data_IF_144241856606
#
_entry.id   IF_144241856606
#
_cell.length_a   1.000
_cell.length_b   1.000
_cell.length_c   1.000
_cell.angle_alpha   90.00
_cell.angle_beta   90.00
_cell.angle_gamma   90.00
#
_symmetry.space_group_name_H-M   'P 1'
#
loop_
_entity.id
_entity.type
_entity.pdbx_description
1 polymer ?
#
# COMPACT_ATOMS: atom_id res chain seq x y z
N UNK A 1 -0.53 -1.75 39.21
CA UNK A 1 -0.68 -1.82 37.60
C UNK A 1 -1.67 -1.07 37.10
N UNK A 2 -2.06 0.35 36.58
CA UNK A 2 -3.14 0.88 36.27
C UNK A 2 -3.94 0.37 35.07
N UNK A 3 -5.31 -0.35 35.60
CA UNK A 3 -5.91 -1.10 34.93
C UNK A 3 -6.27 -0.32 33.37
N UNK A 4 -6.18 -0.71 31.97
CA UNK A 4 -6.01 0.40 30.96
C UNK A 4 -7.64 0.19 30.52
N UNK A 5 -8.37 1.55 30.94
CA UNK A 5 -9.59 1.71 30.94
C UNK A 5 -10.43 1.35 29.75
N UNK A 6 -10.15 1.05 28.40
CA UNK A 6 -10.36 1.15 27.24
C UNK A 6 -10.46 -0.68 27.24
N UNK A 7 -10.19 -1.10 27.69
CA UNK A 7 -10.05 -3.06 27.41
C UNK A 7 -11.37 -3.39 28.38
N UNK A 8 -11.38 -2.89 29.31
CA UNK A 8 -12.46 -3.56 30.13
C UNK A 8 -14.19 -3.19 29.77
N UNK A 9 -14.23 -3.04 28.69
CA UNK A 9 -15.14 -3.14 28.20
C UNK A 9 -15.35 -3.79 26.70
N UNK A 10 -14.42 -4.52 26.69
CA UNK A 10 -14.14 -5.45 25.63
C UNK A 10 -14.21 -6.95 25.50
N UNK A 11 -14.97 -7.88 24.67
CA UNK A 11 -15.33 -9.12 24.77
C UNK A 11 -13.89 -9.58 23.53
N UNK A 12 -13.32 -11.24 24.01
CA UNK A 12 -12.68 -11.80 23.18
C UNK A 12 -13.00 -13.28 23.07
N UNK A 13 -12.83 -13.83 21.50
CA UNK A 13 -13.17 -15.55 21.21
C UNK A 13 -12.03 -15.92 21.33
N UNK A 14 -11.15 -16.87 22.68
CA UNK A 14 -10.30 -17.81 22.36
C UNK A 14 -10.59 -19.18 21.76
N UNK A 15 -9.92 -19.34 20.76
CA UNK A 15 -9.80 -20.61 20.10
C UNK A 15 -8.94 -21.55 20.24
N UNK A 16 -8.74 -22.55 20.75
CA UNK A 16 -7.46 -23.18 21.09
C UNK A 16 -7.54 -24.37 21.64
N UNK A 17 -7.25 -25.72 21.09
CA UNK A 17 -7.44 -27.09 21.05
C UNK A 17 -7.26 -27.49 22.77
N UNK A 18 -5.86 -26.66 23.26
CA UNK A 18 -5.63 -27.53 24.44
C UNK A 18 -5.86 -26.44 25.04
N UNK A 19 -6.67 -27.27 26.36
CA UNK A 19 -7.30 -26.29 27.53
C UNK A 19 -6.46 -25.80 28.38
N UNK A 20 -5.20 -26.25 28.38
CA UNK A 20 -4.58 -25.67 29.21
C UNK A 20 -4.09 -24.46 28.87
N UNK A 21 -3.29 -24.59 27.17
CA UNK A 21 -3.12 -22.75 26.73
C UNK A 21 -4.13 -21.82 26.47
N UNK A 22 -4.95 -22.76 26.21
CA UNK A 22 -6.72 -22.00 26.66
C UNK A 22 -7.01 -21.29 27.90
N UNK A 23 -6.34 -22.45 28.60
CA UNK A 23 -6.92 -21.41 30.03
C UNK A 23 -5.83 -20.69 30.84
N UNK A 24 -4.16 -20.75 30.18
CA UNK A 24 -3.60 -19.54 30.35
C UNK A 24 -3.58 -18.34 29.25
N UNK A 25 -4.12 -18.42 28.34
CA UNK A 25 -4.73 -17.37 27.93
C UNK A 25 -6.05 -16.54 28.09
N UNK A 26 -6.85 -17.50 28.86
CA UNK A 26 -8.05 -16.50 29.54
C UNK A 26 -7.51 -15.88 30.68
N UNK A 27 -6.26 -16.47 31.57
CA UNK A 27 -5.75 -15.80 32.82
C UNK A 27 -4.99 -14.34 32.44
N UNK A 28 -4.20 -14.92 31.12
CA UNK A 28 -3.62 -13.27 30.57
C UNK A 28 -4.69 -12.24 30.00
N UNK A 29 -5.99 -12.92 29.49
CA UNK A 29 -6.64 -11.64 29.21
C UNK A 29 -7.44 -11.22 30.01
N UNK A 30 -7.75 -11.84 31.75
CA UNK A 30 -8.30 -11.24 32.39
C UNK A 30 -7.23 -10.11 33.29
N UNK A 31 -6.26 -10.86 33.59
CA UNK A 31 -5.17 -9.96 33.76
C UNK A 31 -4.83 -8.65 33.32
N UNK A 32 -4.92 -8.32 32.01
CA UNK A 32 -5.16 -7.22 31.10
C UNK A 32 -6.64 -6.44 31.00
N UNK A 33 -7.20 -6.91 31.82
CA UNK A 33 -8.66 -6.09 32.53
C UNK A 33 -9.81 -6.67 31.16
N UNK A 34 -9.59 -7.34 30.40
CA UNK A 34 -10.91 -7.89 29.51
C UNK A 34 -11.58 -8.99 30.25
N UNK A 35 -13.08 -8.44 30.64
CA UNK A 35 -14.13 -9.06 31.44
C UNK A 35 -14.52 -10.15 30.75
N UNK A 36 -15.22 -9.77 29.57
CA UNK A 36 -16.13 -10.73 28.62
C UNK A 36 -15.66 -11.59 27.72
N UNK A 37 -15.30 -12.73 28.28
CA UNK A 37 -13.80 -13.82 27.44
C UNK A 37 -14.85 -15.08 27.17
N UNK A 38 -15.11 -15.23 25.79
CA UNK A 38 -15.62 -16.82 25.34
C UNK A 38 -14.14 -17.97 24.72
N UNK A 39 -14.95 -18.84 25.08
CA UNK A 39 -14.13 -20.53 24.73
C UNK A 39 -14.50 -20.98 23.68
N UNK A 40 -13.60 -21.67 22.76
CA UNK A 40 -14.15 -22.74 21.63
C UNK A 40 -12.71 -23.69 21.80
N UNK A 41 -12.98 -24.89 21.61
CA UNK A 41 -12.03 -26.07 21.00
C UNK A 41 -11.28 -26.47 19.73
N UNK A 42 -12.47 -25.51 18.99
CA UNK A 42 -11.94 -25.86 17.75
C UNK A 42 -12.83 -24.73 16.91
N UNK A 43 -12.33 -24.89 15.48
CA UNK A 43 -13.45 -24.14 14.77
C UNK A 43 -14.59 -23.84 14.45
N UNK A 44 -15.16 -25.55 14.58
CA UNK A 44 -16.75 -25.96 14.26
C UNK A 44 -17.40 -25.06 15.91
N UNK A 45 -16.94 -25.32 17.29
CA UNK A 45 -17.54 -24.95 18.49
C UNK A 45 -17.36 -23.25 18.09
N UNK A 46 -16.27 -22.53 17.40
CA UNK A 46 -16.39 -20.92 17.49
C UNK A 46 -17.12 -20.93 16.76
N UNK A 47 -17.73 -21.12 15.54
CA UNK A 47 -18.98 -20.97 14.57
C UNK A 47 -20.33 -20.82 15.17
N UNK A 48 -20.64 -22.09 15.86
CA UNK A 48 -21.85 -22.39 16.90
C UNK A 48 -21.86 -21.28 17.88
N UNK A 49 -20.97 -20.34 18.82
CA UNK A 49 -21.05 -19.94 19.77
C UNK A 49 -21.11 -18.67 19.08
N UNK A 50 -20.85 -18.29 18.21
CA UNK A 50 -20.73 -17.07 17.00
C UNK A 50 -22.05 -16.88 16.80
N UNK A 51 -23.15 -17.94 16.24
CA UNK A 51 -24.26 -17.86 15.70
C UNK A 51 -25.00 -17.82 16.64
N UNK A 52 -24.61 -18.39 18.36
CA UNK A 52 -25.30 -18.30 19.44
C UNK A 52 -25.64 -16.71 20.02
N UNK A 53 -24.45 -15.88 19.62
CA UNK A 53 -24.08 -14.80 20.54
C UNK A 53 -25.07 -13.53 19.79
N UNK A 54 -25.56 -12.83 20.23
CA UNK A 54 -26.31 -11.44 20.32
C UNK A 54 -25.54 -10.59 19.71
N UNK A 55 -24.20 -10.53 20.44
CA UNK A 55 -23.37 -9.38 19.91
C UNK A 55 -21.69 -10.02 19.78
N UNK A 56 -21.28 -10.24 18.38
CA UNK A 56 -20.18 -10.91 18.03
C UNK A 56 -19.09 -10.17 18.92
N UNK A 57 -18.02 -10.81 18.99
CA UNK A 57 -17.26 -10.64 19.90
C UNK A 57 -15.71 -9.63 19.36
N UNK A 58 -15.05 -8.28 20.37
CA UNK A 58 -14.28 -7.59 19.76
C UNK A 58 -13.58 -7.91 19.30
N UNK A 59 -12.87 -9.46 19.62
CA UNK A 59 -11.58 -9.85 19.12
C UNK A 59 -12.11 -11.32 19.21
N UNK A 60 -10.78 -12.31 17.89
CA UNK A 60 -10.54 -13.57 18.58
C UNK A 60 -9.47 -13.76 18.53
N UNK A 61 -9.12 -14.92 18.77
CA UNK A 61 -7.84 -15.35 19.16
C UNK A 61 -7.79 -16.53 18.77
N UNK A 62 -6.88 -17.21 17.48
CA UNK A 62 -6.92 -18.24 17.21
C UNK A 62 -5.98 -19.13 16.73
N UNK A 63 -6.03 -20.59 17.58
CA UNK A 63 -4.87 -21.29 17.38
C UNK A 63 -4.89 -21.94 15.75
N UNK A 64 -4.12 -22.14 14.97
CA UNK A 64 -3.80 -22.24 13.87
C UNK A 64 -4.03 -23.74 13.08
N UNK A 65 -3.45 -24.52 14.87
CA UNK A 65 -4.09 -26.14 14.83
C UNK A 65 -4.49 -26.60 15.90
N UNK A 66 -6.02 -27.02 14.93
CA UNK A 66 -7.15 -27.72 16.03
C UNK A 66 -7.38 -28.83 15.06
N UNK A 67 -8.16 -29.80 15.94
CA UNK A 67 -9.06 -31.10 15.38
C UNK A 67 -9.99 -30.59 14.78
N UNK A 68 -10.25 -31.17 13.94
CA UNK A 68 -11.73 -30.97 13.04
C UNK A 68 -12.03 -29.99 12.04
N UNK A 69 -11.66 -28.65 12.68
CA UNK A 69 -11.75 -27.52 11.69
C UNK A 69 -10.44 -26.51 12.40
N UNK A 70 -9.14 -26.50 11.39
CA UNK A 70 -8.27 -25.95 11.64
C UNK A 70 -8.89 -24.13 11.79
N UNK A 71 -7.51 -23.50 12.19
CA UNK A 71 -7.68 -21.95 11.93
C UNK A 71 -8.00 -21.37 10.60
N UNK A 72 -6.93 -21.97 10.05
CA UNK A 72 -7.06 -21.52 8.49
C UNK A 72 -8.59 -21.92 7.75
N UNK A 73 -9.11 -23.00 8.24
CA UNK A 73 -10.30 -23.10 7.59
C UNK A 73 -11.54 -22.34 8.55
N UNK A 74 -10.93 -22.29 9.49
CA UNK A 74 -11.94 -21.25 10.58
C UNK A 74 -12.34 -19.88 9.67
N UNK A 75 -10.74 -19.14 9.31
CA UNK A 75 -10.80 -18.19 8.84
C UNK A 75 -11.47 -17.68 7.70
N UNK A 76 -11.07 -18.52 6.57
CA UNK A 76 -11.64 -19.06 5.04
C UNK A 76 -13.54 -18.98 5.81
N UNK A 77 -14.07 -20.04 6.78
CA UNK A 77 -16.04 -19.71 6.94
C UNK A 77 -16.46 -18.61 7.32
N UNK A 78 -15.27 -17.91 8.25
CA UNK A 78 -15.69 -16.68 8.67
C UNK A 78 -15.75 -15.53 7.52
N UNK A 79 -14.83 -15.68 6.54
CA UNK A 79 -15.17 -14.93 5.32
C UNK A 79 -16.71 -15.20 4.65
N UNK A 80 -16.71 -16.18 4.49
CA UNK A 80 -17.82 -16.95 3.88
C UNK A 80 -19.26 -16.73 4.38
N UNK A 81 -19.34 -16.23 5.87
CA UNK A 81 -20.15 -16.09 6.65
C UNK A 81 -20.36 -14.39 6.81
N UNK A 82 -19.46 -13.77 6.06
CA UNK A 82 -19.42 -12.20 6.43
C UNK A 82 -19.30 -11.91 7.79
N UNK A 83 -18.87 -12.23 8.84
CA UNK A 83 -17.87 -12.31 10.13
C UNK A 83 -16.75 -11.36 9.84
N UNK A 84 -16.64 -10.34 10.41
CA UNK A 84 -15.44 -9.16 10.39
C UNK A 84 -15.09 -8.65 11.81
N UNK A 85 -14.38 -9.63 12.55
CA UNK A 85 -13.47 -9.98 13.63
C UNK A 85 -12.36 -9.51 13.60
N UNK A 86 -11.53 -8.80 14.37
CA UNK A 86 -10.00 -8.76 14.54
C UNK A 86 -9.68 -9.70 14.87
N UNK A 87 -8.61 -10.67 14.28
CA UNK A 87 -8.00 -11.74 14.38
C UNK A 87 -7.03 -11.54 15.14
N UNK A 88 -6.50 -12.51 16.42
CA UNK A 88 -5.21 -12.61 16.68
C UNK A 88 -4.92 -13.88 16.64
N UNK A 89 -3.99 -14.33 15.62
CA UNK A 89 -3.24 -15.71 15.32
C UNK A 89 -2.19 -15.97 16.54
N UNK A 90 -2.16 -17.49 16.88
CA UNK A 90 -1.46 -17.66 18.07
C UNK A 90 -0.87 -19.21 17.82
N UNK A 91 0.17 -19.76 17.21
CA UNK A 91 0.81 -20.57 16.58
C UNK A 91 2.67 -20.78 17.25
N UNK A 92 2.65 -21.98 17.39
CA UNK A 92 3.83 -22.64 17.51
C UNK A 92 4.90 -23.23 15.99
N UNK A 93 4.31 -22.70 15.08
CA UNK A 93 5.31 -23.04 13.83
C UNK A 93 5.98 -21.90 13.18
N UNK A 94 6.76 -22.04 12.20
CA UNK A 94 7.70 -21.47 11.97
C UNK A 94 7.33 -20.25 11.43
N UNK A 95 7.83 -18.95 11.18
CA UNK A 95 7.49 -17.44 10.46
C UNK A 95 7.20 -17.47 9.10
N UNK A 96 7.28 -18.41 8.53
CA UNK A 96 7.30 -18.72 6.96
C UNK A 96 5.58 -18.56 6.71
N UNK A 97 4.97 -20.05 7.90
CA UNK A 97 3.91 -20.11 7.79
C UNK A 97 2.47 -18.76 8.57
N UNK A 98 3.14 -18.59 9.37
CA UNK A 98 2.33 -17.37 10.16
C UNK A 98 2.67 -16.59 9.33
N UNK A 99 3.30 -16.17 8.40
CA UNK A 99 3.47 -14.75 6.86
C UNK A 99 2.41 -14.98 6.12
N UNK A 100 2.61 -16.68 5.98
CA UNK A 100 1.44 -16.79 4.65
C UNK A 100 -0.14 -16.91 5.22
N UNK A 101 0.06 -17.42 6.06
CA UNK A 101 -1.31 -17.12 6.72
C UNK A 101 -1.79 -15.74 6.92
N UNK A 102 -0.87 -14.74 7.90
CA UNK A 102 -1.17 -13.40 7.87
C UNK A 102 -1.24 -12.77 6.19
N UNK A 103 -0.98 -13.07 5.40
CA UNK A 103 -1.16 -12.63 3.77
C UNK A 103 -2.27 -12.87 3.86
N UNK A 104 -2.75 -14.43 3.53
CA UNK A 104 -3.82 -14.96 3.11
C UNK A 104 -5.37 -14.23 3.82
N UNK A 105 -5.19 -13.81 5.46
CA UNK A 105 -6.20 -12.90 5.95
C UNK A 105 -6.53 -11.73 5.53
N UNK A 106 -4.93 -11.52 5.28
CA UNK A 106 -5.29 -9.56 4.68
C UNK A 106 -6.17 -9.49 3.42
N UNK A 107 -5.62 -10.78 2.57
CA UNK A 107 -6.22 -10.83 1.21
C UNK A 107 -7.73 -11.08 1.40
N UNK A 108 -8.33 -12.06 2.20
CA UNK A 108 -9.68 -12.16 2.18
C UNK A 108 -10.31 -11.23 2.78
N UNK A 109 -9.48 -9.85 2.55
CA UNK A 109 -10.55 -8.57 3.82
C UNK A 109 -10.44 -8.67 5.08
N UNK A 110 -9.94 -10.07 5.90
CA UNK A 110 -10.16 -10.02 7.72
C UNK A 110 -9.34 -9.03 8.04
N UNK A 111 -9.47 -8.06 9.31
CA UNK A 111 -8.98 -7.25 10.45
C UNK A 111 -7.62 -8.22 10.84
N UNK A 112 -6.65 -7.96 10.69
CA UNK A 112 -5.57 -8.77 11.64
C UNK A 112 -4.82 -7.77 12.74
N UNK A 113 -4.97 -8.16 13.76
CA UNK A 113 -4.47 -7.73 15.28
C UNK A 113 -3.12 -7.89 15.10
N UNK A 114 -2.40 -8.96 14.57
CA UNK A 114 -1.03 -9.76 14.58
C UNK A 114 -1.30 -10.93 15.36
N UNK A 115 0.19 -11.66 14.64
CA UNK A 115 0.54 -13.16 15.62
C UNK A 115 0.90 -13.22 16.55
N UNK A 116 1.11 -13.98 17.42
CA UNK A 116 1.84 -14.25 18.91
C UNK A 116 2.23 -15.93 18.74
N UNK A 117 3.54 -16.14 18.98
CA UNK A 117 3.91 -17.50 19.07
C UNK A 117 3.68 -17.65 21.00
N UNK A 118 3.38 -18.85 20.39
CA UNK A 118 3.48 -20.01 21.97
C UNK A 118 4.50 -20.16 22.61
N UNK A 119 4.95 -19.93 23.82
CA UNK A 119 3.81 -19.86 24.66
C UNK A 119 3.59 -18.17 24.77
N UNK A 120 2.24 -17.39 24.75
CA UNK A 120 2.00 -16.30 24.46
C UNK A 120 2.52 -15.12 25.37
N UNK A 121 3.56 -14.78 24.83
CA UNK A 121 3.80 -13.51 26.23
C UNK A 121 2.73 -12.54 26.31
N UNK A 122 2.83 -12.31 27.74
CA UNK A 122 1.78 -10.80 28.18
C UNK A 122 2.21 -9.78 27.46
N UNK A 123 3.64 -8.83 26.99
CA UNK A 123 3.78 -8.29 26.01
C UNK A 123 3.37 -8.12 24.91
N UNK A 124 3.44 -9.17 24.32
CA UNK A 124 3.42 -9.33 22.82
C UNK A 124 1.54 -9.48 22.72
N UNK A 125 1.16 -9.98 23.72
CA UNK A 125 -0.37 -9.56 23.61
C UNK A 125 -0.82 -8.90 23.92
N UNK A 126 -0.63 -7.87 24.66
CA UNK A 126 -0.66 -6.30 24.87
C UNK A 126 -0.56 -4.93 24.10
N UNK A 127 0.47 -5.74 23.35
CA UNK A 127 1.07 -4.78 21.75
C UNK A 127 -0.13 -5.16 20.61
N UNK A 128 -0.77 -6.13 20.90
CA UNK A 128 -1.24 -6.94 19.45
C UNK A 128 -2.92 -6.29 19.72
N UNK A 129 -3.18 -6.29 20.81
CA UNK A 129 -4.99 -5.72 21.63
C UNK A 129 -4.27 -4.29 22.07
N UNK A 130 -3.15 -3.65 21.74
CA UNK A 130 -2.98 -2.03 21.43
C UNK A 130 -3.56 -1.68 19.74
N UNK A 131 -3.00 -2.51 19.08
CA UNK A 131 -3.39 -2.88 17.55
C UNK A 131 -5.00 -2.35 17.82
N UNK A 132 -5.66 -2.95 18.73
CA UNK A 132 -7.41 -2.65 18.47
C UNK A 132 -7.53 -1.27 18.60
N UNK A 133 -7.37 -0.44 19.35
CA UNK A 133 -7.10 1.24 19.17
C UNK A 133 -6.74 1.53 17.88
N UNK A 134 -5.60 1.32 16.77
CA UNK A 134 -4.66 1.41 16.08
C UNK A 134 -5.62 1.25 14.73
N UNK A 135 -6.42 0.09 14.68
CA UNK A 135 -7.43 -0.71 13.76
C UNK A 135 -9.08 0.29 13.59
N UNK A 136 -8.99 0.73 15.27
CA UNK A 136 -10.54 1.46 15.28
C UNK A 136 -9.78 3.18 14.87
N UNK A 137 -8.54 3.34 14.53
CA UNK A 137 -7.75 4.92 13.81
C UNK A 137 -7.25 4.75 12.76
N UNK A 138 -7.15 3.41 12.19
CA UNK A 138 -7.04 3.28 11.09
C UNK A 138 -8.46 3.13 10.35
N UNK A 139 -8.48 3.36 8.99
CA UNK A 139 -10.06 3.06 8.39
C UNK A 139 -9.67 1.66 7.79
N UNK A 140 -10.13 0.76 8.69
CA UNK A 140 -10.63 -0.33 7.67
C UNK A 140 -11.76 -0.22 7.05
N UNK A 141 -11.81 -0.20 5.97
CA UNK A 141 -12.75 0.30 5.18
C UNK A 141 -13.92 -0.81 5.38
N UNK A 142 -14.67 0.08 6.88
CA UNK A 142 -16.49 -0.11 6.97
C UNK A 142 -16.77 0.62 5.85
N UNK A 143 -17.32 -0.23 4.71
CA UNK A 143 -18.28 0.61 3.73
C UNK A 143 -18.50 2.98 4.38
N UNK A 144 -17.53 2.87 4.25
CA UNK A 144 -17.77 4.96 5.02
C UNK A 144 -19.09 4.83 4.32
N UNK A 145 -19.92 5.94 4.87
CA UNK A 145 -21.07 6.56 3.86
C UNK A 145 -20.99 7.04 3.23
N UNK A 146 -19.45 7.64 2.25
CA UNK A 146 -19.17 8.10 1.03
C UNK A 146 -19.32 7.34 0.03
N UNK A 147 -18.92 5.87 -0.17
CA UNK A 147 -18.97 5.08 -0.83
C UNK A 147 -20.48 4.42 -1.57
N UNK A 148 -21.23 4.72 -0.43
CA UNK A 148 -22.71 4.45 -0.71
C UNK A 148 -23.76 5.49 -1.18
N UNK A 149 -22.63 7.40 -1.06
CA UNK A 149 -22.96 8.06 -2.10
C UNK A 149 -22.76 8.77 -3.45
N UNK A 150 -21.26 8.01 -3.00
CA UNK A 150 -20.65 8.66 -4.75
C UNK A 150 -21.43 7.75 -6.06
N UNK A 151 -21.63 8.54 -7.27
CA UNK A 151 -21.89 7.33 -8.14
C UNK A 151 -20.94 8.01 -9.49
N UNK A 152 -20.97 7.19 -10.63
CA UNK A 152 -20.51 7.69 -11.68
C UNK A 152 -20.73 9.30 -12.17
N UNK A 153 -22.17 9.27 -12.32
CA UNK A 153 -22.57 10.77 -12.80
C UNK A 153 -21.93 11.63 -11.70
N UNK A 154 -21.76 12.46 -10.58
CA UNK A 154 -20.84 12.75 -9.98
C UNK A 154 -19.18 12.92 -10.35
N UNK A 155 -19.11 11.50 -10.41
CA UNK A 155 -17.48 11.61 -10.81
C UNK A 155 -17.00 12.52 -12.55
N UNK A 156 -18.36 12.49 -13.50
CA UNK A 156 -18.06 13.20 -14.55
C UNK A 156 -18.15 14.55 -14.45
N UNK A 157 -19.22 15.19 -13.17
CA UNK A 157 -19.74 16.44 -12.93
C UNK A 157 -18.31 16.79 -12.42
N UNK A 158 -17.56 16.13 -11.36
CA UNK A 158 -16.55 16.31 -10.86
C UNK A 158 -15.27 16.77 -11.44
N UNK A 159 -14.89 15.77 -12.55
CA UNK A 159 -14.19 16.03 -13.59
C UNK A 159 -13.80 17.42 -14.69
N UNK A 160 -15.69 17.58 -15.07
CA UNK A 160 -15.82 18.78 -15.40
C UNK A 160 -15.49 19.90 -15.01
N UNK A 161 -15.84 20.03 -13.70
CA UNK A 161 -15.61 20.97 -12.88
C UNK A 161 -14.67 21.29 -12.35
N UNK A 162 -13.50 20.40 -12.50
CA UNK A 162 -12.00 20.54 -12.19
C UNK A 162 -11.60 20.54 -10.66
N UNK A 163 -12.47 19.77 -10.38
CA UNK A 163 -12.44 19.15 -8.79
C UNK A 163 -12.36 18.05 -8.11
N UNK A 164 -11.35 17.32 -8.97
CA UNK A 164 -10.17 16.12 -9.44
C UNK A 164 -9.03 16.80 -9.30
N UNK A 165 -8.19 17.07 -8.80
CA UNK A 165 -7.03 18.14 -8.86
C UNK A 165 -5.93 17.35 -8.36
N UNK A 166 -4.54 17.31 -8.83
CA UNK A 166 -3.23 16.47 -8.69
C UNK A 166 -2.56 16.89 -7.11
N UNK A 167 -2.87 16.17 -6.18
CA UNK A 167 -1.38 15.98 -4.44
C UNK A 167 -0.44 15.35 -5.89
N UNK A 168 0.86 16.06 -5.24
CA UNK A 168 2.57 15.42 -5.61
C UNK A 168 3.10 15.10 -4.88
N UNK A 169 3.32 13.57 -4.68
CA UNK A 169 4.17 13.44 -3.65
C UNK A 169 5.45 13.57 -4.07
N UNK A 170 6.60 14.20 -3.32
CA UNK A 170 8.09 13.89 -3.49
C UNK A 170 9.00 12.56 -3.81
N UNK A 171 9.60 12.20 -4.96
CA UNK A 171 10.61 11.26 -5.68
C UNK A 171 11.88 11.76 -4.77
N UNK A 172 12.32 11.17 -4.43
CA UNK A 172 13.70 11.89 -3.85
C UNK A 172 15.30 10.82 -3.74
N UNK A 173 16.17 11.25 -4.68
CA UNK A 173 17.36 10.44 -4.61
C UNK A 173 17.71 10.06 -3.57
N UNK A 174 17.98 8.68 -3.15
CA UNK A 174 18.46 7.84 -1.59
C UNK A 174 19.78 8.10 -1.45
N UNK A 175 20.86 8.59 -1.86
CA UNK A 175 21.94 8.78 -2.34
C UNK A 175 22.49 10.22 -1.78
N UNK A 176 21.79 10.98 -2.26
CA UNK A 176 21.82 12.59 -2.15
C UNK A 176 21.15 13.41 -1.43
N UNK A 177 19.87 12.47 -0.92
CA UNK A 177 18.66 13.50 -0.94
C UNK A 177 17.88 13.98 -1.56
N UNK A 178 18.24 14.50 -2.64
CA UNK A 178 18.08 15.76 -3.75
C UNK A 178 16.57 15.35 -4.29
N UNK A 179 15.50 15.95 -4.59
CA UNK A 179 14.03 15.94 -5.16
C UNK A 179 14.85 15.55 -6.79
N UNK A 180 13.96 14.36 -6.96
CA UNK A 180 14.14 13.97 -8.48
C UNK A 180 13.13 14.11 -9.11
N UNK A 181 12.09 13.57 -8.81
CA UNK A 181 10.49 14.01 -9.36
C UNK A 181 9.37 13.95 -8.31
N UNK A 182 8.17 13.93 -8.76
CA UNK A 182 7.06 13.80 -8.24
C UNK A 182 6.05 12.64 -8.87
N UNK A 183 5.32 11.74 -7.97
CA UNK A 183 4.11 11.32 -8.43
C UNK A 183 3.09 12.10 -8.25
N UNK A 184 2.31 12.03 -9.57
CA UNK A 184 0.77 12.92 -9.59
C UNK A 184 -0.32 11.94 -8.91
N UNK A 185 -1.01 12.02 -7.76
CA UNK A 185 -1.94 11.18 -6.91
C UNK A 185 -3.38 12.19 -7.12
N UNK A 186 -4.31 11.61 -7.97
CA UNK A 186 -5.46 11.99 -7.90
C UNK A 186 -6.14 12.17 -6.82
N UNK A 187 -6.70 13.93 -6.30
CA UNK A 187 -7.35 13.87 -5.26
C UNK A 187 -8.80 14.43 -5.68
N UNK A 188 -9.59 13.76 -5.37
CA UNK A 188 -11.14 15.02 -5.36
C UNK A 188 -11.83 15.86 -4.36
N UNK A 189 -11.51 17.30 -4.50
CA UNK A 189 -11.78 18.35 -3.97
C UNK A 189 -13.34 18.17 -3.89
N UNK A 190 -13.84 17.42 -3.05
CA UNK A 190 -15.57 17.59 -3.20
C UNK A 190 -15.73 18.51 -2.13
N UNK A 191 -16.93 19.82 -2.82
CA UNK A 191 -17.85 21.04 -2.39
C UNK A 191 -18.36 20.40 -0.67
N UNK A 192 -18.96 19.11 -0.30
CA UNK A 192 -19.47 18.51 0.67
C UNK A 192 -18.86 18.14 1.55
N UNK A 193 -18.32 16.78 1.15
CA UNK A 193 -17.48 15.93 1.73
C UNK A 193 -15.64 16.35 1.82
N UNK A 194 -15.23 16.86 1.43
CA UNK A 194 -13.68 17.65 1.48
C UNK A 194 -12.97 16.94 0.84
N UNK A 195 -11.87 16.55 1.14
CA UNK A 195 -10.93 15.49 0.10
C UNK A 195 -10.92 14.27 0.56
N UNK A 196 -11.20 13.60 -0.72
CA UNK A 196 -11.71 12.75 -0.95
C UNK A 196 -10.54 11.39 -1.56
N UNK A 197 -9.57 10.44 -1.35
CA UNK A 197 -8.53 9.55 -1.88
C UNK A 197 -9.21 9.06 -3.09
N UNK A 198 -7.93 8.48 -3.94
CA UNK A 198 -8.35 7.66 -5.10
C UNK A 198 -8.71 6.23 -4.63
N UNK A 199 -8.83 5.88 -4.14
CA UNK A 199 -9.35 4.52 -3.40
C UNK A 199 -11.26 4.41 -3.11
N UNK A 200 -11.51 5.62 -2.75
CA UNK A 200 -13.13 5.80 -3.38
C UNK A 200 -13.81 5.86 -4.47
N UNK A 201 -12.92 6.55 -5.69
CA UNK A 201 -13.50 6.70 -6.58
C UNK A 201 -12.77 6.91 -8.20
N UNK A 202 -11.51 5.69 -8.04
CA UNK A 202 -10.52 5.19 -9.16
C UNK A 202 -11.94 3.38 -9.37
N UNK A 203 -12.05 2.93 -8.35
CA UNK A 203 -12.66 1.79 -9.16
C UNK A 203 -14.38 2.00 -9.44
N UNK A 204 -15.01 3.02 -8.96
CA UNK A 204 -15.85 4.06 -10.09
C UNK A 204 -15.65 4.00 -11.30
N UNK A 205 -14.53 5.08 -11.20
CA UNK A 205 -13.98 5.53 -12.50
C UNK A 205 -14.19 4.47 -13.49
N UNK A 206 -13.53 2.94 -13.25
CA UNK A 206 -12.58 1.99 -13.73
C UNK A 206 -13.85 0.43 -13.81
N UNK A 207 -15.17 1.21 -13.89
CA UNK A 207 -16.08 0.99 -14.21
C UNK A 207 -16.44 0.93 -15.96
N UNK A 208 -16.11 2.43 -16.33
CA UNK A 208 -16.17 2.89 -17.92
C UNK A 208 -15.08 3.15 -18.38
N UNK A 209 -15.06 3.06 -19.24
CA UNK A 209 -13.73 3.12 -20.06
C UNK A 209 -13.79 5.31 -20.82
N UNK A 210 -14.77 5.35 -20.73
CA UNK A 210 -15.11 6.57 -20.87
C UNK A 210 -14.76 7.40 -19.44
N UNK A 211 -15.16 6.78 -18.73
CA UNK A 211 -14.97 8.04 -17.58
C UNK A 211 -13.41 7.87 -16.82
N UNK A 212 -12.79 6.73 -16.69
CA UNK A 212 -11.43 6.22 -16.23
C UNK A 212 -10.63 7.09 -17.47
N UNK A 213 -10.70 7.19 -18.92
CA UNK A 213 -10.44 7.67 -19.66
C UNK A 213 -10.32 9.91 -19.30
N UNK A 214 -11.54 10.65 -19.14
CA UNK A 214 -12.15 11.28 -18.84
C UNK A 214 -10.96 11.99 -17.47
N UNK A 215 -10.93 11.31 -16.50
CA UNK A 215 -10.12 11.28 -15.41
C UNK A 215 -8.65 11.74 -16.23
N UNK A 216 -8.06 10.07 -16.66
CA UNK A 216 -6.73 10.01 -16.70
C UNK A 216 -6.18 11.49 -18.22
N UNK A 217 -6.83 11.94 -18.13
CA UNK A 217 -6.46 12.94 -19.32
C UNK A 217 -6.61 14.48 -18.51
N UNK A 218 -7.41 14.29 -17.65
CA UNK A 218 -7.98 15.85 -16.55
C UNK A 218 -6.65 15.51 -15.31
N UNK A 219 -5.89 14.45 -15.44
CA UNK A 219 -5.00 14.63 -13.97
C UNK A 219 -3.59 14.79 -15.15
N UNK A 220 -3.47 14.24 -15.87
CA UNK A 220 -2.18 14.39 -16.85
C UNK A 220 -2.04 15.53 -17.15
N UNK A 221 -3.06 16.59 -17.60
CA UNK A 221 -3.35 18.09 -18.12
C UNK A 221 -3.03 18.75 -16.90
N UNK A 222 -3.80 18.36 -15.86
CA UNK A 222 -3.37 19.37 -14.47
C UNK A 222 -2.02 19.08 -14.57
N UNK A 223 -1.19 17.72 -14.32
CA UNK A 223 0.24 17.92 -13.79
C UNK A 223 0.78 18.44 -15.06
N UNK A 224 1.40 17.91 -16.30
CA UNK A 224 1.92 18.40 -17.15
C UNK A 224 2.14 20.58 -17.18
N UNK A 225 0.67 21.02 -17.08
CA UNK A 225 0.56 22.41 -17.13
C UNK A 225 1.24 22.89 -15.71
N UNK A 226 0.73 22.31 -14.54
CA UNK A 226 1.41 22.49 -13.55
C UNK A 226 3.31 22.26 -13.55
N UNK A 227 3.91 21.07 -13.99
CA UNK A 227 5.55 21.05 -14.39
C UNK A 227 5.90 22.06 -15.33
N UNK A 228 5.22 22.60 -16.58
CA UNK A 228 5.49 23.77 -17.52
C UNK A 228 5.73 24.62 -16.53
N UNK A 229 5.08 25.34 -15.44
CA UNK A 229 5.09 26.30 -14.71
C UNK A 229 6.24 26.09 -13.51
N UNK A 230 6.39 25.13 -13.11
CA UNK A 230 7.62 24.56 -12.44
C UNK A 230 8.87 24.56 -13.51
N UNK A 231 8.95 24.23 -14.30
CA UNK A 231 9.78 24.77 -15.25
C UNK A 231 10.75 25.68 -15.49
N UNK A 232 9.82 26.95 -15.45
CA UNK A 232 10.23 28.36 -15.46
C UNK A 232 10.52 28.66 -14.33
N UNK A 233 10.37 28.36 -13.16
CA UNK A 233 11.00 28.38 -11.65
C UNK A 233 12.61 27.42 -11.78
N UNK A 234 13.15 26.89 -13.00
CA UNK A 234 14.32 26.33 -13.32
C UNK A 234 14.11 25.05 -12.12
N UNK A 235 12.93 24.42 -11.78
CA UNK A 235 12.60 23.60 -10.89
C UNK A 235 12.15 22.35 -11.94
N UNK A 236 13.39 21.80 -12.74
CA UNK A 236 13.11 20.69 -13.28
C UNK A 236 12.98 18.89 -13.10
N UNK A 237 12.19 18.54 -12.94
CA UNK A 237 11.51 17.30 -12.18
C UNK A 237 11.45 16.18 -13.60
N UNK A 238 11.18 15.00 -13.18
CA UNK A 238 10.36 13.62 -13.56
C UNK A 238 8.52 13.88 -13.18
N UNK A 239 8.11 13.57 -13.95
CA UNK A 239 6.44 13.35 -13.20
C UNK A 239 6.14 12.02 -13.34
N UNK A 240 5.58 11.36 -12.32
CA UNK A 240 5.00 10.14 -12.60
C UNK A 240 3.04 10.58 -12.73
N UNK A 241 2.76 9.25 -13.87
CA UNK A 241 1.24 9.37 -14.06
C UNK A 241 0.52 8.13 -14.18
N UNK A 242 -0.23 7.97 -12.93
CA UNK A 242 -0.89 6.74 -13.00
C UNK A 242 -1.78 6.56 -14.75
N UNK A 243 -1.54 5.39 -14.91
CA UNK A 243 -2.31 5.22 -16.05
C UNK A 243 -3.35 3.79 -16.05
N UNK A 244 -4.35 3.58 -15.87
CA UNK A 244 -5.38 2.77 -15.98
C UNK A 244 -4.80 1.91 -17.28
N UNK A 245 -5.22 0.54 -16.85
CA UNK A 245 -4.51 -0.29 -18.17
C UNK A 245 -5.78 -0.58 -18.75
N UNK A 246 -7.01 -0.19 -18.48
CA UNK A 246 -8.01 -0.37 -19.33
C UNK A 246 -8.03 0.42 -20.59
N UNK A 247 -6.98 1.39 -20.54
CA UNK A 247 -6.80 2.35 -21.67
C UNK A 247 -5.77 2.19 -22.76
N UNK A 248 -5.09 0.85 -22.45
CA UNK A 248 -3.57 0.44 -22.92
C UNK A 248 -4.03 -0.16 -24.40
N UNK A 249 -5.24 -0.51 -24.68
CA UNK A 249 -6.06 -1.08 -25.85
C UNK A 249 -6.31 -0.21 -26.80
N UNK A 250 -6.52 1.36 -26.01
CA UNK A 250 -6.85 2.30 -26.81
C UNK A 250 -6.04 3.42 -27.91
N UNK A 251 -6.16 3.19 -29.20
CA UNK A 251 -5.05 3.94 -30.15
C UNK A 251 -5.46 5.62 -29.90
N UNK A 252 -6.87 5.58 -29.96
CA UNK A 252 -7.03 7.03 -29.80
C UNK A 252 -6.43 7.79 -28.37
N UNK A 253 -6.63 7.11 -27.44
CA UNK A 253 -5.81 7.44 -26.03
C UNK A 253 -4.91 7.73 -26.08
N UNK A 254 -3.69 6.78 -26.39
CA UNK A 254 -2.13 7.37 -27.07
C UNK A 254 -2.14 8.26 -27.87
N UNK A 255 -2.67 8.94 -28.74
CA UNK A 255 -2.70 10.28 -29.65
C UNK A 255 -3.03 11.57 -28.35
N UNK A 256 -3.84 10.81 -27.55
CA UNK A 256 -4.43 12.14 -26.76
C UNK A 256 -3.02 12.40 -26.03
N UNK A 257 -3.20 12.00 -24.77
CA UNK A 257 -1.64 11.62 -24.35
C UNK A 257 -0.49 12.07 -24.46
N UNK A 258 -0.01 11.69 -25.82
CA UNK A 258 1.53 12.52 -26.40
C UNK A 258 1.01 13.73 -27.08
N UNK A 259 0.24 14.33 -27.42
CA UNK A 259 -0.25 16.06 -27.37
C UNK A 259 -0.25 16.81 -26.07
N UNK A 260 -0.24 16.47 -25.28
CA UNK A 260 -0.60 17.22 -23.58
C UNK A 260 0.77 17.51 -23.70
N UNK A 261 1.97 16.94 -23.87
CA UNK A 261 3.48 17.91 -23.64
C UNK A 261 3.87 18.88 -24.15
N UNK A 262 3.69 18.19 -25.95
CA UNK A 262 3.75 19.53 -26.75
C UNK A 262 3.00 20.76 -26.41
N UNK A 263 1.66 20.49 -26.27
CA UNK A 263 1.23 22.06 -26.13
C UNK A 263 1.68 22.53 -25.08
N UNK A 264 2.45 22.68 -23.95
CA UNK A 264 3.03 22.70 -23.06
C UNK A 264 4.32 23.06 -22.91
N UNK A 265 4.75 22.57 -23.71
CA UNK A 265 6.66 22.68 -24.30
C UNK A 265 7.33 22.21 -23.02
N UNK A 266 6.52 20.74 -22.88
CA UNK A 266 7.22 19.84 -22.03
C UNK A 266 7.79 18.69 -22.54
N UNK A 267 9.25 17.80 -22.16
CA UNK A 267 9.72 16.85 -22.93
C UNK A 267 8.85 15.54 -22.70
N UNK A 268 8.78 15.04 -23.36
CA UNK A 268 8.07 13.63 -23.33
C UNK A 268 8.79 12.52 -21.85
N UNK A 269 10.64 12.92 -22.12
CA UNK A 269 11.55 12.12 -21.38
C UNK A 269 11.59 12.63 -20.07
N UNK A 270 10.49 13.57 -19.39
CA UNK A 270 10.01 14.24 -18.40
C UNK A 270 9.13 13.64 -17.49
N UNK A 271 8.45 12.62 -18.39
CA UNK A 271 6.97 12.44 -18.39
C UNK A 271 7.04 10.50 -18.27
N UNK A 272 6.96 10.01 -16.74
CA UNK A 272 6.59 8.31 -16.61
C UNK A 272 5.57 8.18 -16.63
N UNK A 273 5.01 7.02 -17.25
CA UNK A 273 3.42 6.62 -16.38
C UNK A 273 3.99 4.77 -16.20
N UNK A 274 2.97 4.99 -14.92
CA UNK A 274 3.08 3.83 -14.21
C UNK A 274 1.74 3.09 -14.55
N UNK A 275 1.81 1.79 -14.52
CA UNK A 275 1.25 1.05 -15.01
C UNK A 275 0.94 -0.16 -13.76
N UNK A 276 -0.13 -0.61 -13.00
CA UNK A 276 -0.39 -1.37 -12.09
C UNK A 276 0.32 -3.26 -12.71
N UNK A 277 0.75 -4.04 -11.75
CA UNK A 277 1.27 -5.02 -12.16
C UNK A 277 0.41 -6.09 -12.54
N UNK A 278 -0.70 -6.28 -11.79
CA UNK A 278 -2.38 -7.16 -12.01
C UNK A 278 -2.42 -6.90 -13.81
N UNK A 279 -2.47 -5.98 -13.61
CA UNK A 279 -3.29 -5.15 -15.31
C UNK A 279 -2.44 -5.24 -16.40
N UNK A 280 -1.43 -5.58 -16.42
CA UNK A 280 -0.71 -5.85 -17.65
C UNK A 280 -0.80 -7.10 -18.02
N UNK A 281 -1.42 -8.12 -17.61
CA UNK A 281 -1.14 -9.84 -17.94
C UNK A 281 -2.67 -9.92 -18.74
N UNK A 282 -3.62 -9.21 -18.73
CA UNK A 282 -4.51 -9.36 -18.87
C UNK A 282 -5.04 -9.06 -20.48
N UNK A 283 -4.30 -8.61 -21.09
CA UNK A 283 -4.13 -8.07 -22.23
C UNK A 283 -2.61 -7.42 -23.13
N UNK A 284 -1.81 -8.67 -22.69
CA UNK A 284 -0.32 -8.31 -23.37
C UNK A 284 0.11 -8.20 -24.32
N UNK A 285 -0.40 -8.12 -25.34
CA UNK A 285 -0.50 -8.07 -26.88
C UNK A 285 -0.58 -6.66 -27.33
N UNK A 286 -1.60 -5.86 -26.76
CA UNK A 286 -2.32 -4.67 -26.68
C UNK A 286 -1.28 -3.72 -26.23
N UNK A 287 -2.11 -4.10 -24.74
CA UNK A 287 -0.55 -3.31 -23.82
C UNK A 287 0.63 -3.07 -24.31
N UNK A 288 1.63 -4.10 -24.41
CA UNK A 288 2.84 -3.85 -25.48
C UNK A 288 2.98 -3.26 -26.27
N UNK A 289 2.00 -2.93 -27.15
CA UNK A 289 2.08 -2.44 -28.58
C UNK A 289 2.12 -0.51 -28.10
N UNK A 290 1.18 -0.41 -27.42
CA UNK A 290 1.26 0.82 -27.03
C UNK A 290 1.82 1.57 -25.86
N UNK A 291 2.61 0.46 -25.08
CA UNK A 291 3.59 0.73 -24.03
C UNK A 291 5.14 0.78 -24.95
N UNK A 292 5.23 0.11 -26.12
CA UNK A 292 6.50 0.14 -26.60
C UNK A 292 6.37 1.35 -27.60
N UNK A 293 5.18 2.07 -28.21
CA UNK A 293 4.68 3.73 -28.70
C UNK A 293 5.11 4.54 -27.47
N UNK A 294 5.05 4.50 -26.57
CA UNK A 294 5.18 5.51 -25.51
C UNK A 294 6.93 5.81 -25.42
N UNK A 295 7.73 4.09 -25.00
CA UNK A 295 8.74 4.26 -25.26
C UNK A 295 9.82 5.10 -26.60
N UNK A 296 9.21 4.51 -27.53
CA UNK A 296 9.43 5.20 -29.14
C UNK A 296 9.40 7.01 -28.84
N UNK A 297 8.33 7.54 -28.27
CA UNK A 297 7.90 8.68 -28.39
C UNK A 297 8.67 9.30 -26.93
N UNK A 298 9.71 8.76 -26.24
CA UNK A 298 10.92 9.72 -25.31
C UNK A 298 9.84 9.16 -23.83
N UNK A 299 8.87 8.67 -23.75
CA UNK A 299 8.28 8.43 -22.18
C UNK A 299 9.36 7.47 -21.32
N UNK A 300 9.14 7.92 -19.90
CA UNK A 300 9.16 6.56 -18.95
C UNK A 300 8.14 5.61 -18.80
N UNK A 301 8.41 4.54 -18.46
CA UNK A 301 7.64 3.51 -18.09
C UNK A 301 7.55 3.45 -16.67
N UNK A 302 6.80 2.97 -15.34
CA UNK A 302 7.27 2.35 -14.57
C UNK A 302 6.36 1.07 -13.92
N UNK A 303 6.44 0.20 -13.96
CA UNK A 303 5.58 -0.52 -13.53
C UNK A 303 5.21 -0.73 -11.32
N UNK A 304 4.44 -0.55 -11.39
CA UNK A 304 3.30 -0.63 -9.81
C UNK A 304 3.44 -1.83 -9.30
N UNK A 305 3.35 -1.23 -7.62
CA UNK A 305 3.33 -2.37 -6.80
C UNK A 305 3.50 -3.68 -6.86
N UNK A 306 5.11 -4.02 -7.48
CA UNK A 306 5.92 -4.84 -7.63
C UNK A 306 6.23 -6.00 -6.51
N UNK A 307 5.56 -6.67 -6.51
CA UNK A 307 5.34 -7.97 -5.54
C UNK A 307 4.52 -8.89 -4.66
N UNK A 308 2.98 -7.62 -5.00
CA UNK A 308 2.08 -8.21 -4.40
C UNK A 308 0.75 -8.62 -5.71
N UNK A 309 1.47 -9.24 -6.54
CA UNK A 309 0.70 -9.56 -7.87
C UNK A 309 1.46 -11.07 -8.30
N UNK A 310 1.33 -11.37 -9.68
CA UNK A 310 2.09 -12.54 -10.52
C UNK A 310 2.66 -12.14 -11.60
N UNK A 311 3.40 -11.01 -11.08
CA UNK A 311 4.23 -10.91 -12.05
C UNK A 311 5.32 -11.49 -12.14
N UNK A 312 5.67 -12.52 -13.25
CA UNK A 312 6.96 -13.39 -13.43
C UNK A 312 7.94 -12.27 -13.93
N UNK A 313 9.20 -12.62 -13.52
CA UNK A 313 10.18 -12.05 -14.22
C UNK A 313 10.48 -12.15 -15.37
N UNK A 314 9.58 -13.09 -16.26
CA UNK A 314 9.84 -13.12 -17.56
C UNK A 314 8.78 -11.84 -18.39
N UNK A 315 8.01 -11.31 -17.53
CA UNK A 315 7.71 -9.91 -18.15
C UNK A 315 7.93 -8.95 -17.82
N UNK A 316 8.95 -8.48 -16.69
CA UNK A 316 9.67 -7.34 -16.90
C UNK A 316 10.75 -7.28 -18.01
N UNK A 317 11.02 -8.55 -17.96
CA UNK A 317 12.48 -8.70 -18.92
C UNK A 317 11.44 -8.55 -20.55
N UNK A 318 10.18 -8.63 -20.90
CA UNK A 318 9.84 -8.48 -21.99
C UNK A 318 9.41 -7.08 -22.02
N UNK A 319 8.85 -6.20 -21.44
CA UNK A 319 8.40 -5.08 -21.30
C UNK A 319 9.07 -4.05 -21.06
N UNK A 320 9.25 -3.03 -22.03
CA UNK A 320 10.28 -1.86 -21.81
C UNK A 320 9.96 -1.22 -21.00
N UNK A 321 10.11 -1.30 -19.65
CA UNK A 321 9.62 -0.59 -18.49
C UNK A 321 11.08 0.03 -18.25
N UNK A 322 11.16 1.57 -17.51
CA UNK A 322 12.36 2.19 -17.61
C UNK A 322 12.56 2.11 -15.73
N UNK A 323 11.17 1.92 -15.08
CA UNK A 323 11.35 2.22 -13.59
C UNK A 323 10.73 1.12 -12.97
N UNK A 324 11.28 0.24 -11.65
CA UNK A 324 10.67 -0.66 -11.10
C UNK A 324 9.99 -0.14 -9.86
N UNK A 325 8.84 -0.09 -9.34
CA UNK A 325 8.16 0.50 -7.98
C UNK A 325 7.99 -0.81 -7.29
N UNK A 326 8.89 -0.59 -5.88
CA UNK A 326 8.96 -1.89 -5.06
C UNK A 326 7.55 -1.20 -3.90
N UNK A 327 6.41 -2.21 -3.47
CA UNK A 327 5.81 -1.78 -3.21
C UNK A 327 6.18 -1.57 -1.67
N UNK A 328 4.98 -0.89 -0.66
CA UNK A 328 5.16 -0.61 1.05
C UNK A 328 5.41 -1.95 1.47
N UNK A 329 4.64 -2.50 1.34
CA UNK A 329 5.18 -4.18 1.80
C UNK A 329 5.85 -4.70 2.01
N UNK A 330 7.12 -4.29 0.96
CA UNK A 330 8.25 -5.17 0.95
C UNK A 330 9.59 -4.01 1.96
N UNK A 331 9.06 -2.69 1.52
CA UNK A 331 10.32 -1.55 2.36
C UNK A 331 9.90 -1.07 3.70
N UNK A 332 8.25 -0.96 4.28
CA UNK A 332 8.58 -0.75 5.47
C UNK A 332 8.64 -1.89 6.69
N UNK A 333 9.68 -1.23 7.37
CA UNK A 333 9.92 -2.51 8.27
C UNK A 333 11.46 -3.42 8.15
N UNK A 334 11.56 -3.30 6.85
CA UNK A 334 12.69 -4.29 6.04
C UNK A 334 14.02 -4.22 7.31
N UNK A 335 14.16 -3.18 7.29
CA UNK A 335 15.28 -3.31 8.58
C UNK A 335 15.34 -4.19 9.49
N UNK A 336 13.95 -4.42 10.22
CA UNK A 336 13.95 -4.96 11.19
C UNK A 336 13.67 -6.80 10.77
N UNK A 337 12.71 -6.99 9.66
CA UNK A 337 12.69 -8.30 9.56
C UNK A 337 13.45 -8.49 8.26
N UNK A 338 14.07 -9.71 8.19
CA UNK A 338 15.14 -10.57 7.81
C UNK A 338 14.55 -10.75 6.28
N UNK A 339 13.11 -11.93 6.45
CA UNK A 339 12.37 -11.81 5.16
C UNK A 339 12.25 -10.64 4.08
N UNK A 340 11.82 -9.52 4.84
CA UNK A 340 11.73 -8.17 3.92
C UNK A 340 12.61 -7.79 3.36
N UNK A 341 13.55 -7.95 4.06
CA UNK A 341 15.07 -7.07 3.64
C UNK A 341 15.87 -8.32 2.55
N UNK A 342 15.65 -9.37 2.63
CA UNK A 342 16.00 -10.41 1.74
C UNK A 342 15.13 -10.10 0.22
N UNK A 343 14.05 -10.35 0.23
CA UNK A 343 12.95 -9.93 -0.51
C UNK A 343 13.62 -8.33 -1.59
N UNK A 344 13.22 -7.47 -0.68
CA UNK A 344 13.70 -5.84 -1.45
C UNK A 344 14.94 -5.89 -1.63
N UNK A 345 16.31 -6.39 -1.30
CA UNK A 345 17.65 -6.36 -2.09
C UNK A 345 17.43 -7.13 -3.25
N UNK A 346 16.68 -8.73 -3.34
CA UNK A 346 16.85 -9.11 -4.58
C UNK A 346 15.27 -8.34 -5.38
N UNK A 347 14.62 -7.70 -5.28
CA UNK A 347 14.03 -6.86 -6.14
C UNK A 347 14.70 -5.53 -7.13
N UNK A 348 15.33 -5.29 -6.10
CA UNK A 348 17.10 -3.83 -6.25
C UNK A 348 17.77 -4.81 -7.10
N UNK A 349 18.31 -5.56 -7.00
CA UNK A 349 19.64 -6.33 -7.73
C UNK A 349 18.79 -6.41 -9.42
N UNK A 350 17.66 -7.21 -9.42
CA UNK A 350 16.88 -7.44 -10.18
C UNK A 350 16.69 -6.23 -11.29
N UNK A 351 16.40 -5.15 -10.75
CA UNK A 351 15.53 -3.57 -11.53
C UNK A 351 17.12 -3.65 -12.46
N UNK A 352 18.26 -3.61 -11.39
CA UNK A 352 19.58 -3.10 -11.73
C UNK A 352 20.61 -3.83 -12.59
N UNK A 353 19.82 -5.13 -12.82
CA UNK A 353 20.56 -5.92 -13.99
C UNK A 353 19.80 -5.88 -14.84
N UNK A 354 18.72 -5.69 -15.13
CA UNK A 354 17.53 -5.72 -15.92
C UNK A 354 17.75 -4.12 -16.64
N UNK A 355 18.52 -3.54 -15.99
CA UNK A 355 18.87 -1.62 -16.39
C UNK A 355 17.71 -0.81 -16.01
N UNK A 356 17.14 -0.84 -15.65
CA UNK A 356 15.66 -0.13 -14.66
C UNK A 356 16.13 0.87 -13.51
N UNK A 357 15.44 1.71 -13.01
CA UNK A 357 15.45 2.06 -12.24
C UNK A 357 14.85 1.44 -10.74
N UNK A 358 15.05 2.18 -9.67
CA UNK A 358 14.46 1.75 -8.66
C UNK A 358 13.57 2.56 -7.87
N UNK A 359 12.29 2.28 -7.32
CA UNK A 359 11.86 3.39 -6.64
C UNK A 359 10.99 2.67 -5.52
N UNK A 360 11.19 3.41 -3.66
CA UNK A 360 11.15 2.13 -3.06
C UNK A 360 9.84 3.10 -2.58
N UNK A 361 8.51 2.69 -2.37
CA UNK A 361 7.67 3.37 -1.61
C UNK A 361 7.21 3.04 -0.12
N UNK A 362 6.70 4.07 0.55
CA UNK A 362 6.32 3.37 1.88
C UNK A 362 7.40 3.66 2.56
N UNK A 363 8.18 4.47 2.34
CA UNK A 363 9.53 5.17 3.90
C UNK A 363 8.94 5.66 4.43
N UNK A 364 8.56 5.04 5.59
CA UNK A 364 8.55 5.94 7.10
C UNK A 364 9.18 5.68 7.81
N UNK A 365 10.95 5.35 7.87
CA UNK A 365 11.59 5.54 9.28
C UNK A 365 13.41 5.62 8.14
N UNK A 366 13.96 6.53 9.31
CA UNK A 366 15.37 6.79 8.81
C UNK A 366 15.99 5.13 8.70
N UNK A 367 15.60 4.58 9.54
CA UNK A 367 16.50 2.72 9.56
C UNK A 367 16.35 2.33 7.79
N UNK A 368 14.85 2.56 7.63
CA UNK A 368 14.62 2.41 6.36
C UNK A 368 15.21 2.55 5.50
N UNK A 369 15.72 3.98 4.78
CA UNK A 369 16.28 5.01 4.74
C UNK A 369 17.29 4.36 4.39
N UNK A 370 18.57 4.36 6.04
CA UNK A 370 19.51 3.52 5.63
C UNK A 370 19.77 1.76 4.73
N UNK A 371 18.75 0.63 5.01
CA UNK A 371 18.39 0.06 4.56
C UNK A 371 18.48 0.06 2.77
N UNK A 372 17.96 0.96 2.05
CA UNK A 372 18.13 1.47 1.02
C UNK A 372 18.97 1.93 0.49
N UNK A 373 19.93 2.85 1.16
CA UNK A 373 21.25 3.42 0.51
C UNK A 373 22.44 2.32 0.46
N UNK A 374 22.24 1.14 1.15
CA UNK A 374 23.24 0.40 1.41
C UNK A 374 22.68 -1.16 0.38
N UNK A 375 21.41 -1.07 0.10
CA UNK A 375 21.11 -1.85 -0.77
C UNK A 375 21.25 -1.44 -2.35
N UNK A 376 22.15 0.16 -2.55
CA UNK A 376 21.98 1.12 -4.01
C UNK A 376 20.26 1.18 -4.41
N UNK A 377 19.15 1.48 -3.85
CA UNK A 377 18.04 1.49 -4.00
C UNK A 377 18.62 3.22 -4.67
N UNK A 378 17.76 3.44 -5.55
CA UNK A 378 18.20 4.64 -6.43
C UNK A 378 17.26 5.76 -5.86
N UNK A 379 15.57 5.55 -5.86
CA UNK A 379 14.61 6.59 -5.36
C UNK A 379 13.92 6.13 -4.66
N UNK A 380 13.02 7.00 -3.45
CA UNK A 380 12.57 6.35 -2.59
C UNK A 380 11.52 7.81 -2.18
N UNK A 381 10.27 6.80 -2.34
CA UNK A 381 8.95 7.94 -1.72
C UNK A 381 8.03 7.18 -0.45
N UNK A 382 8.12 8.12 0.30
CA UNK A 382 6.97 7.78 1.73
C UNK A 382 6.93 9.11 2.73
N UNK A 383 6.45 8.64 4.09
CA UNK A 383 5.69 9.70 4.57
C UNK A 383 7.10 10.06 5.40
N UNK A 384 8.14 9.51 5.75
CA UNK A 384 9.43 10.04 6.20
C UNK A 384 10.19 11.02 5.40
N UNK A 385 9.74 10.90 3.80
CA UNK A 385 10.26 12.35 3.06
C UNK A 385 9.11 13.04 3.02
N UNK A 386 7.65 12.70 3.03
CA UNK A 386 6.39 13.66 2.32
C UNK A 386 4.89 12.86 2.06
N UNK A 387 4.40 13.34 2.94
CA UNK A 387 2.90 13.09 2.36
C UNK A 387 2.60 13.87 1.19
N UNK A 388 1.74 13.33 0.20
CA UNK A 388 1.03 14.28 -1.12
C UNK A 388 0.65 15.66 -0.65
N UNK A 389 1.09 16.43 -1.52
CA UNK A 389 0.81 17.93 -1.02
C UNK A 389 0.55 18.85 -2.15
N UNK A 390 -0.78 19.88 -1.94
CA UNK A 390 -0.99 20.61 -3.59
C UNK A 390 0.39 21.06 -4.10
N UNK A 391 0.15 21.50 -5.12
CA UNK A 391 1.34 22.17 -5.43
C UNK A 391 2.09 23.00 -4.90
N UNK A 392 1.01 24.28 -4.80
CA UNK A 392 1.68 25.44 -3.87
C UNK A 392 2.15 24.81 -2.84
N UNK A 393 2.46 23.96 -1.63
CA UNK A 393 3.38 23.59 -1.08
C UNK A 393 4.52 22.96 -1.29
N UNK A 394 4.63 22.73 -2.57
CA UNK A 394 6.04 21.92 -3.10
C UNK A 394 7.45 22.84 -2.53
N UNK A 395 7.28 23.77 -3.00
CA UNK A 395 8.21 24.95 -1.98
C UNK A 395 9.29 24.94 -1.26
N UNK A 396 7.29 25.20 -0.07
CA UNK A 396 7.61 25.63 1.20
C UNK A 396 8.70 24.19 1.72
N UNK A 397 7.90 22.64 1.28
CA UNK A 397 9.07 21.42 1.39
C UNK A 397 9.87 21.61 1.15
N UNK A 398 10.08 21.64 -0.19
CA UNK A 398 11.68 22.05 -0.75
C UNK A 398 12.70 22.84 0.16
N UNK A 399 12.64 23.98 0.69
CA UNK A 399 13.26 25.01 1.32
C UNK A 399 13.56 24.09 3.12
N UNK A 400 12.19 23.58 3.61
CA UNK A 400 12.92 22.52 4.68
C UNK A 400 13.21 21.49 4.41
N UNK A 401 13.17 20.56 3.12
CA UNK A 401 14.06 19.22 2.96
C UNK A 401 15.86 19.48 2.42
N UNK A 402 15.84 20.96 1.68
CA UNK A 402 17.46 21.12 1.87
C UNK A 402 18.05 21.38 3.14
N UNK A 403 17.20 22.00 4.24
CA UNK A 403 18.19 21.56 5.67
C UNK A 403 18.21 20.06 5.89
N UNK A 404 17.30 19.54 5.86
CA UNK A 404 17.71 17.78 6.23
C UNK A 404 18.41 16.91 5.17
N UNK A 405 19.19 17.70 4.19
CA UNK A 405 20.44 16.81 2.93
C UNK A 405 21.35 16.49 3.86
N UNK A 406 22.09 17.10 4.94
CA UNK A 406 23.25 16.59 5.60
C UNK A 406 22.61 15.21 6.16
N UNK A 407 21.54 15.47 6.78
CA UNK A 407 20.98 13.71 7.89
C UNK A 407 20.91 12.71 6.43
N UNK A 408 20.02 13.17 5.22
CA UNK A 408 20.04 12.37 4.37
C UNK A 408 20.75 11.12 3.68
N UNK A 409 22.03 12.19 3.65
CA UNK A 409 23.15 11.71 1.98
C UNK A 409 23.44 9.83 3.00
N UNK A 410 24.00 9.82 1.89
CA UNK A 410 24.82 8.22 2.18
C UNK A 410 26.14 9.05 3.16
N UNK A 411 26.35 8.30 3.94
CA UNK A 411 27.85 8.04 4.64
C UNK A 411 28.88 8.01 3.77
N UNK A 412 30.22 9.16 3.65
CA UNK A 412 31.13 8.72 2.82
C UNK A 412 31.26 7.68 3.19
N UNK A 413 31.66 6.28 2.60
CA UNK A 413 32.07 4.79 2.60
C UNK A 413 33.63 5.23 2.82
N UNK A 414 33.62 5.28 4.26
CA UNK A 414 35.26 5.15 5.03
C UNK A 414 35.42 3.50 4.23
N UNK A 415 36.12 2.82 3.24
CA UNK A 415 36.71 1.92 2.82
C UNK A 415 35.92 0.69 2.37
N UNK A 416 35.51 0.28 1.42
CA UNK A 416 35.68 -1.36 1.37
C UNK A 416 36.67 -2.14 2.08
N UNK A 417 37.04 -2.64 2.74
CA UNK A 417 38.21 -4.05 2.69
C UNK A 417 38.64 -4.39 1.25
N UNK A 418 39.63 -4.68 0.80
CA UNK A 418 39.83 -4.94 -0.92
C UNK A 418 39.18 -7.07 -0.61
#
# INVERSE_FOLDING_TARGET
>A
MAANTELSNKSILIVDDSPLQRSFAVEMCEKLGIRLIFQAGNGLEALELLALLKKQPDIMMVDLEMPDMDGVELIQKLQELHYQIPLIIASSREESLISSVSTMITTLGQPLLGSLRKPINPAQLLASLNGLSQLQRQPHHKHSPITAQLRQEDLIEAIAHGQIVPFFQPKVDVATGLIKGVEALARWQHPELGLIAPDFFIPLAEKSDHIIRLLTLAIAEQTIRQCAAWNQRSLHLSYAINLSPRLLSSINFFQEITKIPALHGISNEQITWEVTESSVVNNLAAALGTLARLRLKGFGLSIDDYGTGFSSMQQLARIPFTELKIDRSFVNGACQQQNLSIILQSAIDMANRLGMSTVAEGVETQQDWRLLQQFGCEIAQGYFIAKPMPAAELFTWLKGHNQRLSELRAPSHVGKPA
#
